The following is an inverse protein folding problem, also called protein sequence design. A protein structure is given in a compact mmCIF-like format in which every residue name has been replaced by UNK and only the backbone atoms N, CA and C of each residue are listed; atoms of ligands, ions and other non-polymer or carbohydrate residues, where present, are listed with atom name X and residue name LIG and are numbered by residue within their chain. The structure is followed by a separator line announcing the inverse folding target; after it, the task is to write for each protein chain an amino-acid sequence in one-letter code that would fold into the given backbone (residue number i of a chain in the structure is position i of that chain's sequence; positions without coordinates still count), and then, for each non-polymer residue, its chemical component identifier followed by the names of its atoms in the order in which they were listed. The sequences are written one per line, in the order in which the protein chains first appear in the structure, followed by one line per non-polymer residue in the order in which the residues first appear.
data_IF_843753900230
#
_entry.id   IF_843753900230
#
_cell.length_a   1.000
_cell.length_b   1.000
_cell.length_c   1.000
_cell.angle_alpha   90.00
_cell.angle_beta   90.00
_cell.angle_gamma   90.00
#
_symmetry.space_group_name_H-M   'P 1'
#
loop_
_entity.id
_entity.type
_entity.pdbx_description
1 polymer ?
#
# COMPACT_ATOMS: atom_id res chain seq x y z
N UNK A 1 -50.41 19.16 43.01
CA UNK A 1 -50.34 20.75 43.19
C UNK A 1 -48.95 20.84 41.79
N UNK A 2 -49.30 21.45 41.08
CA UNK A 2 -49.45 22.59 39.86
C UNK A 2 -48.37 22.98 39.15
N UNK A 3 -48.64 22.53 37.80
CA UNK A 3 -49.01 23.28 36.36
C UNK A 3 -48.16 24.36 36.49
N UNK A 4 -47.77 24.25 34.97
CA UNK A 4 -47.88 24.88 33.98
C UNK A 4 -47.01 25.41 32.65
N UNK A 5 -47.30 24.81 31.77
CA UNK A 5 -46.62 25.01 30.72
C UNK A 5 -47.09 26.02 30.17
N UNK A 6 -46.51 27.26 29.10
CA UNK A 6 -47.06 28.08 28.15
C UNK A 6 -46.22 27.14 26.78
N UNK A 7 -46.61 26.70 25.43
CA UNK A 7 -47.32 27.28 24.38
C UNK A 7 -45.81 28.18 23.83
N UNK A 8 -45.62 27.69 22.46
CA UNK A 8 -45.82 28.18 21.00
C UNK A 8 -45.81 29.34 21.05
N UNK A 9 -44.64 29.57 20.27
CA UNK A 9 -44.55 30.56 18.74
C UNK A 9 -43.74 30.45 17.45
N UNK A 10 -44.47 30.31 16.29
CA UNK A 10 -44.29 30.06 15.20
C UNK A 10 -43.36 31.46 14.93
N UNK A 11 -42.59 30.92 13.85
CA UNK A 11 -41.82 32.01 13.41
C UNK A 11 -41.43 31.61 11.95
N UNK A 12 -42.41 31.44 10.92
CA UNK A 12 -41.69 32.20 9.38
C UNK A 12 -40.74 32.17 8.48
N UNK A 13 -40.36 31.15 7.75
CA UNK A 13 -39.65 31.56 6.48
C UNK A 13 -39.86 32.91 5.82
N UNK A 14 -38.67 32.69 5.57
CA UNK A 14 -38.30 33.81 3.95
C UNK A 14 -37.69 33.46 3.08
N UNK A 15 -38.63 32.96 1.81
CA UNK A 15 -38.25 33.04 0.78
C UNK A 15 -36.93 33.75 0.02
N UNK A 16 -36.29 32.94 -0.88
CA UNK A 16 -36.07 32.68 -1.92
C UNK A 16 -35.22 33.90 -2.33
N UNK A 17 -34.05 34.18 -2.94
CA UNK A 17 -33.67 35.42 -3.66
C UNK A 17 -32.53 34.40 -4.69
N UNK A 18 -32.99 34.40 -5.71
CA UNK A 18 -32.35 33.91 -7.54
C UNK A 18 -31.46 35.49 -7.52
N UNK A 19 -29.72 35.01 -7.71
CA UNK A 19 -28.71 35.93 -8.39
C UNK A 19 -28.53 34.90 -9.27
N UNK A 20 -28.43 36.03 -10.56
CA UNK A 20 -27.93 35.52 -11.90
C UNK A 20 -26.25 35.07 -11.96
N UNK A 21 -26.26 34.32 -12.63
CA UNK A 21 -25.03 34.13 -13.61
C UNK A 21 -24.15 35.72 -13.92
N UNK A 22 -22.77 35.74 -13.94
CA UNK A 22 -21.98 36.48 -14.97
C UNK A 22 -21.30 35.80 -16.20
N UNK A 23 -21.31 35.38 -17.15
CA UNK A 23 -20.87 35.79 -18.23
C UNK A 23 -19.63 35.97 -18.55
N UNK A 24 -19.02 34.91 -18.99
CA UNK A 24 -17.94 35.07 -19.70
C UNK A 24 -17.33 36.08 -20.61
N UNK A 25 -16.12 36.52 -20.77
CA UNK A 25 -15.70 37.74 -21.75
C UNK A 25 -14.50 36.80 -22.18
N UNK A 26 -14.46 36.16 -23.63
CA UNK A 26 -14.04 36.41 -24.79
C UNK A 26 -12.23 36.97 -24.92
N UNK A 27 -11.49 35.96 -25.39
CA UNK A 27 -10.39 35.91 -26.22
C UNK A 27 -9.55 37.37 -26.20
N UNK A 28 -8.60 37.65 -26.25
CA UNK A 28 -7.81 38.62 -27.25
C UNK A 28 -6.58 37.81 -27.36
N UNK A 29 -6.21 37.36 -28.40
CA UNK A 29 -4.64 37.31 -28.33
C UNK A 29 -3.69 38.28 -28.83
N UNK A 30 -2.31 38.82 -28.48
CA UNK A 30 -1.22 39.97 -29.44
C UNK A 30 -0.16 39.11 -29.54
N UNK A 31 -0.20 38.58 -30.66
CA UNK A 31 0.63 38.48 -31.54
C UNK A 31 2.29 38.21 -31.10
N UNK A 32 3.17 37.86 -31.19
CA UNK A 32 4.90 38.23 -31.88
C UNK A 32 5.35 39.04 -31.37
N UNK A 33 6.39 38.51 -30.28
CA UNK A 33 7.87 39.32 -30.00
C UNK A 33 8.67 37.69 -30.54
N UNK A 34 9.76 37.75 -31.26
CA UNK A 34 11.22 36.97 -31.52
C UNK A 34 12.30 37.59 -30.03
N UNK A 35 12.34 36.01 -29.62
CA UNK A 35 13.64 36.31 -29.14
C UNK A 35 14.40 34.69 -29.03
N UNK A 36 15.55 34.34 -30.08
CA UNK A 36 15.77 33.37 -29.54
C UNK A 36 16.89 33.26 -28.65
N UNK A 37 16.76 31.97 -28.15
CA UNK A 37 18.08 31.18 -27.37
C UNK A 37 16.97 29.72 -26.88
N UNK A 38 16.86 29.27 -27.47
CA UNK A 38 16.43 27.65 -26.81
C UNK A 38 17.19 26.83 -27.02
N UNK A 39 17.92 26.55 -25.96
CA UNK A 39 19.18 25.31 -25.42
C UNK A 39 18.92 24.27 -26.58
N UNK A 40 19.37 24.14 -27.41
CA UNK A 40 19.31 22.08 -27.86
C UNK A 40 19.52 21.41 -26.91
N UNK A 41 17.99 20.53 -26.47
CA UNK A 41 17.95 19.86 -25.67
C UNK A 41 17.43 18.45 -26.66
N UNK A 42 17.99 18.48 -28.02
CA UNK A 42 18.30 17.31 -28.76
C UNK A 42 19.48 16.68 -28.68
N UNK A 43 19.56 15.76 -27.69
CA UNK A 43 20.35 14.30 -27.96
C UNK A 43 20.31 13.52 -26.27
N UNK A 44 19.31 13.21 -25.95
CA UNK A 44 19.32 12.34 -24.82
C UNK A 44 19.14 11.33 -25.37
N UNK A 45 20.00 10.35 -26.11
CA UNK A 45 20.39 9.06 -26.10
C UNK A 45 19.46 8.37 -26.06
N UNK A 46 18.79 7.07 -26.66
CA UNK A 46 17.71 6.53 -26.53
C UNK A 46 18.92 5.24 -25.86
N UNK A 47 19.15 5.48 -24.39
CA UNK A 47 19.93 4.66 -23.74
C UNK A 47 19.53 2.89 -24.17
N UNK A 48 20.24 2.34 -24.97
CA UNK A 48 20.25 0.77 -24.97
C UNK A 48 19.87 0.52 -24.27
N UNK A 49 18.08 0.16 -24.25
CA UNK A 49 17.78 -1.20 -23.73
C UNK A 49 18.72 -2.50 -23.05
N UNK A 50 19.17 -2.51 -22.41
CA UNK A 50 19.90 -3.27 -21.63
C UNK A 50 19.36 -4.92 -22.75
N UNK A 51 19.89 -5.49 -23.33
CA UNK A 51 19.85 -6.81 -24.08
C UNK A 51 20.04 -7.98 -23.37
N UNK A 52 19.73 -8.44 -22.48
CA UNK A 52 19.80 -9.77 -22.04
C UNK A 52 19.12 -9.98 -20.68
N UNK A 53 18.07 -9.56 -20.28
CA UNK A 53 17.90 -9.91 -18.87
C UNK A 53 16.18 -10.72 -19.68
N UNK A 54 16.01 -12.06 -20.06
CA UNK A 54 15.27 -12.70 -19.81
C UNK A 54 13.89 -12.44 -19.46
N UNK A 55 12.55 -11.90 -19.99
CA UNK A 55 11.10 -12.47 -18.74
C UNK A 55 11.66 -13.91 -18.34
N UNK A 56 11.42 -13.59 -16.87
CA UNK A 56 11.12 -15.07 -16.38
C UNK A 56 9.87 -15.92 -17.23
N UNK A 57 10.31 -17.66 -17.74
CA UNK A 57 9.62 -18.27 -17.97
C UNK A 57 8.35 -18.25 -18.15
N UNK A 58 7.95 -18.02 -16.56
CA UNK A 58 6.62 -18.22 -15.77
C UNK A 58 6.16 -17.32 -15.67
N UNK A 59 6.12 -15.24 -16.46
CA UNK A 59 5.58 -14.12 -16.75
C UNK A 59 4.89 -14.60 -17.29
N UNK A 60 3.13 -14.30 -16.95
CA UNK A 60 2.23 -14.39 -17.68
C UNK A 60 1.68 -13.59 -18.67
N UNK A 61 1.24 -13.85 -20.25
CA UNK A 61 0.70 -12.82 -20.79
C UNK A 61 -0.63 -11.71 -20.28
N UNK A 62 -0.17 -10.44 -20.78
CA UNK A 62 -1.32 -9.72 -20.57
C UNK A 62 -2.67 -9.58 -21.14
N UNK A 63 -3.94 -9.88 -20.79
CA UNK A 63 -4.77 -9.88 -21.17
C UNK A 63 -5.36 -8.66 -22.69
N UNK A 64 -5.78 -8.61 -23.09
CA UNK A 64 -6.50 -6.40 -23.99
C UNK A 64 -7.03 -5.92 -22.82
N UNK A 65 -7.86 -6.20 -22.11
CA UNK A 65 -8.19 -5.72 -20.97
C UNK A 65 -7.16 -5.25 -19.88
N UNK A 66 -6.20 -6.45 -19.73
CA UNK A 66 -5.00 -5.72 -18.74
C UNK A 66 -3.77 -5.00 -19.47
N UNK A 67 -3.98 -4.93 -20.82
CA UNK A 67 -3.48 -3.81 -21.53
C UNK A 67 -4.20 -2.43 -21.31
N UNK A 68 -5.40 -2.39 -21.34
CA UNK A 68 -5.80 -0.96 -21.05
C UNK A 68 -6.12 -0.54 -19.88
N UNK A 69 -6.15 -1.60 -18.69
CA UNK A 69 -5.79 -1.24 -17.39
C UNK A 69 -4.84 -0.79 -16.89
N UNK A 70 -3.90 -1.35 -16.95
CA UNK A 70 -2.62 -1.00 -16.68
C UNK A 70 -1.72 -0.02 -17.57
N UNK A 71 -2.46 0.46 -19.05
CA UNK A 71 -1.77 1.37 -19.69
C UNK A 71 -0.43 2.62 -19.16
N UNK A 72 -1.08 3.21 -18.14
CA UNK A 72 -0.45 4.03 -17.36
C UNK A 72 0.64 3.67 -16.52
N UNK A 73 0.95 2.58 -16.21
CA UNK A 73 1.93 1.94 -15.87
C UNK A 73 3.18 1.37 -16.66
N UNK A 74 2.92 1.36 -17.64
CA UNK A 74 3.42 1.34 -18.68
C UNK A 74 5.02 2.21 -18.95
N UNK A 75 4.32 3.39 -18.97
CA UNK A 75 4.86 4.85 -18.95
C UNK A 75 5.88 4.68 -17.86
N UNK A 76 6.21 3.78 -16.83
CA UNK A 76 6.46 4.41 -15.53
C UNK A 76 8.20 3.75 -15.75
N UNK A 77 9.33 4.74 -15.97
CA UNK A 77 10.50 4.76 -16.54
C UNK A 77 10.89 3.02 -15.84
N UNK A 78 11.55 2.57 -16.61
CA UNK A 78 12.26 1.02 -16.38
C UNK A 78 11.17 -0.29 -15.76
N UNK A 79 10.33 -0.11 -15.76
CA UNK A 79 8.73 -0.80 -16.00
C UNK A 79 8.15 -1.54 -16.41
N UNK A 80 7.74 -1.27 -17.47
CA UNK A 80 7.02 -1.12 -18.99
C UNK A 80 6.05 -2.06 -18.61
N UNK A 81 5.89 -3.02 -19.76
CA UNK A 81 5.08 -3.98 -20.03
C UNK A 81 5.80 -5.45 -19.60
N UNK A 82 7.23 -5.56 -19.08
CA UNK A 82 7.60 -6.37 -18.50
C UNK A 82 8.02 -6.52 -17.19
N UNK A 83 7.56 -5.07 -16.63
CA UNK A 83 7.41 -5.39 -14.98
C UNK A 83 5.92 -5.51 -14.60
N UNK A 84 5.20 -5.11 -15.61
CA UNK A 84 3.54 -5.63 -15.27
C UNK A 84 3.24 -7.05 -15.55
N UNK A 85 3.96 -7.39 -16.66
CA UNK A 85 3.96 -8.85 -16.39
C UNK A 85 4.66 -10.14 -15.50
N UNK A 86 5.58 -9.84 -14.57
CA UNK A 86 6.34 -10.02 -13.61
C UNK A 86 5.34 -9.45 -12.39
N UNK A 87 4.70 -9.03 -12.49
CA UNK A 87 3.52 -8.41 -11.23
C UNK A 87 2.76 -9.00 -11.40
N UNK A 88 1.99 -9.48 -12.54
CA UNK A 88 1.09 -10.90 -12.66
C UNK A 88 1.18 -11.51 -12.43
N UNK A 89 2.21 -12.37 -12.40
CA UNK A 89 2.84 -13.53 -12.39
C UNK A 89 3.45 -13.80 -10.65
N UNK A 90 3.42 -12.79 -9.89
CA UNK A 90 3.81 -12.60 -8.50
C UNK A 90 2.49 -13.05 -7.61
N UNK A 91 3.37 -13.56 -6.18
CA UNK A 91 2.45 -13.70 -5.26
C UNK A 91 2.64 -13.12 -3.82
N UNK A 92 2.14 -12.74 -3.15
CA UNK A 92 2.39 -11.12 -1.97
C UNK A 92 1.73 -12.35 -0.90
N UNK A 93 1.99 -12.06 0.16
CA UNK A 93 2.24 -12.74 1.52
C UNK A 93 1.79 -11.02 2.62
N UNK A 94 0.44 -10.65 2.92
CA UNK A 94 0.54 -9.51 3.84
C UNK A 94 0.04 -10.31 5.15
N UNK A 95 0.53 -10.06 5.88
CA UNK A 95 0.68 -10.44 6.90
C UNK A 95 -0.31 -10.42 8.30
N UNK A 96 -1.08 -9.34 8.16
CA UNK A 96 -2.51 -8.55 8.27
C UNK A 96 -3.21 -7.37 7.16
N UNK A 97 -4.58 -7.68 7.11
CA UNK A 97 -5.02 -6.32 6.72
C UNK A 97 -5.50 -6.03 7.54
N UNK A 98 -5.00 -4.97 8.17
CA UNK A 98 -5.34 -4.11 9.06
C UNK A 98 -5.31 -2.43 9.06
N UNK A 99 -4.59 -1.37 9.41
CA UNK A 99 -4.95 -0.01 8.83
C UNK A 99 -3.48 -0.33 7.70
N UNK A 100 -2.52 -0.65 8.07
CA UNK A 100 -1.43 -0.53 7.05
C UNK A 100 -1.67 -1.78 6.16
N UNK A 101 -2.11 -2.67 6.37
CA UNK A 101 -2.23 -4.30 5.04
C UNK A 101 -3.74 -4.46 4.32
N UNK A 102 -4.65 -3.36 5.08
CA UNK A 102 -5.20 -3.21 4.11
C UNK A 102 -5.42 -2.42 2.66
N UNK A 103 -4.35 -0.99 2.87
CA UNK A 103 -3.85 -0.08 2.07
C UNK A 103 -2.79 -0.88 0.91
N UNK A 104 -2.01 -1.62 1.80
CA UNK A 104 -1.30 -2.44 0.54
C UNK A 104 -1.85 -3.47 -0.04
N UNK A 105 -2.84 -4.03 0.45
CA UNK A 105 -3.33 -5.14 -0.45
C UNK A 105 -4.30 -4.51 -1.63
N UNK A 106 -4.26 -2.88 -1.36
CA UNK A 106 -5.83 -2.47 -2.03
C UNK A 106 -4.65 -2.07 -3.28
N UNK A 107 -3.62 -1.56 -3.18
CA UNK A 107 -2.77 -1.06 -4.25
C UNK A 107 -1.97 -1.84 -4.81
N UNK A 108 -1.87 -3.08 -4.08
CA UNK A 108 -1.13 -4.10 -4.83
C UNK A 108 -2.41 -4.42 -5.91
N UNK A 109 -3.32 -5.06 -5.70
CA UNK A 109 -4.57 -5.36 -6.40
C UNK A 109 -4.76 -4.52 -7.48
N UNK A 110 -4.72 -2.96 -7.27
CA UNK A 110 -5.23 -1.84 -8.33
C UNK A 110 -3.88 -2.12 -8.94
N UNK A 111 -2.52 -2.41 -8.53
CA UNK A 111 -1.16 -2.53 -9.44
C UNK A 111 -1.13 -3.74 -10.62
N UNK A 112 -2.23 -4.85 -10.07
CA UNK A 112 -2.15 -6.18 -11.32
C UNK A 112 -1.03 -6.81 -10.10
N UNK A 113 -0.98 -7.09 -9.14
CA UNK A 113 -0.09 -8.69 -8.61
C UNK A 113 -1.44 -9.46 -8.94
N UNK A 114 -0.81 -10.76 -9.43
CA UNK A 114 -1.62 -11.92 -9.65
C UNK A 114 -2.20 -12.31 -8.86
N UNK A 115 -1.61 -12.51 -7.05
CA UNK A 115 -1.78 -13.27 -6.14
C UNK A 115 -1.59 -13.19 -5.02
N UNK A 116 -2.63 -12.36 -4.02
CA UNK A 116 -2.38 -12.19 -2.71
C UNK A 116 -2.60 -12.90 -1.99
N UNK A 117 -1.74 -13.43 -0.67
CA UNK A 117 -2.32 -14.25 0.70
C UNK A 117 -2.14 -13.76 1.52
N UNK A 118 -3.65 -13.24 2.22
CA UNK A 118 -4.20 -12.94 3.26
C UNK A 118 -4.06 -13.33 4.88
N UNK A 119 -3.34 -13.19 5.79
CA UNK A 119 -3.86 -13.59 6.88
C UNK A 119 -3.73 -12.83 8.06
N UNK A 120 -5.06 -12.95 8.37
CA UNK A 120 -6.04 -12.03 9.45
C UNK A 120 -6.98 -12.92 9.99
N UNK A 121 -7.07 -13.16 11.35
CA UNK A 121 -8.33 -13.92 12.22
C UNK A 121 -9.16 -12.80 12.87
N UNK A 122 -10.19 -13.19 13.55
CA UNK A 122 -11.58 -11.97 14.18
C UNK A 122 -12.21 -10.99 13.23
N UNK A 123 -13.17 -10.28 14.03
CA UNK A 123 -13.83 -9.87 13.37
C UNK A 123 -14.35 -8.25 13.40
N UNK A 124 -14.88 -7.79 12.11
CA UNK A 124 -14.54 -6.37 12.31
C UNK A 124 -15.50 -5.35 13.45
N UNK A 125 -14.95 -4.95 14.01
CA UNK A 125 -14.65 -3.89 15.16
C UNK A 125 -15.22 -2.61 14.79
N UNK A 126 -16.30 -1.80 15.22
CA UNK A 126 -15.89 -0.40 15.18
C UNK A 126 -15.19 0.44 15.07
N UNK A 127 -14.44 0.38 16.20
CA UNK A 127 -12.64 0.90 16.57
C UNK A 127 -11.70 0.46 14.98
N UNK A 128 -12.39 -0.61 14.20
CA UNK A 128 -11.07 -0.27 13.18
C UNK A 128 -11.50 0.34 11.79
N UNK A 129 -12.60 0.62 11.56
CA UNK A 129 -13.16 1.59 10.39
C UNK A 129 -12.47 3.03 10.17
N UNK A 130 -11.73 3.23 11.64
CA UNK A 130 -11.08 4.48 11.31
C UNK A 130 -9.65 4.33 10.56
N UNK A 131 -9.45 3.21 10.51
CA UNK A 131 -8.10 3.13 9.54
C UNK A 131 -8.16 1.47 8.72
N UNK A 132 -9.08 0.87 8.92
CA UNK A 132 -8.76 -0.47 8.00
C UNK A 132 -9.74 -0.80 6.94
N UNK A 133 -9.11 0.17 5.85
CA UNK A 133 -9.82 0.79 4.44
C UNK A 133 -11.03 -0.70 3.36
N UNK A 134 -10.53 -2.01 3.55
CA UNK A 134 -11.06 -2.92 3.38
C UNK A 134 -12.08 -3.31 4.11
N UNK A 135 -12.62 -2.82 5.48
CA UNK A 135 -13.53 -2.85 6.14
C UNK A 135 -14.88 -2.05 6.17
N UNK A 136 -15.70 -2.50 6.25
CA UNK A 136 -17.19 -1.46 5.80
C UNK A 136 -18.03 -1.53 7.38
N UNK A 137 -18.74 -0.49 7.59
CA UNK A 137 -19.81 -0.73 8.67
C UNK A 137 -20.42 -1.69 8.44
N UNK A 138 -20.95 -2.33 7.60
CA UNK A 138 -22.25 -3.59 7.23
C UNK A 138 -21.65 -4.67 7.44
N UNK A 139 -20.08 -4.88 7.73
CA UNK A 139 -19.71 -5.83 7.80
C UNK A 139 -19.28 -6.00 9.60
N UNK A 140 -19.45 -4.75 10.27
CA UNK A 140 -19.02 -5.32 12.02
C UNK A 140 -19.85 -6.60 12.17
N UNK A 141 -18.85 -7.04 12.93
CA UNK A 141 -19.52 -8.47 13.47
C UNK A 141 -19.02 -9.74 12.75
N UNK A 142 -18.48 -9.35 11.51
CA UNK A 142 -18.51 -10.56 10.45
C UNK A 142 -16.65 -10.70 10.11
N UNK A 143 -16.51 -11.93 9.78
CA UNK A 143 -14.65 -11.80 9.53
C UNK A 143 -14.25 -10.86 8.72
N UNK A 144 -13.22 -10.40 9.55
CA UNK A 144 -12.49 -9.87 8.29
C UNK A 144 -11.82 -9.67 7.03
N UNK A 145 -11.57 -11.26 6.64
CA UNK A 145 -10.64 -11.55 5.66
C UNK A 145 -11.78 -11.38 4.85
N UNK A 146 -13.22 -12.17 4.85
CA UNK A 146 -14.03 -12.22 4.11
C UNK A 146 -14.36 -10.40 3.93
N UNK A 147 -14.97 -9.59 4.71
CA UNK A 147 -14.38 -7.90 3.56
C UNK A 147 -13.59 -7.93 3.17
N UNK A 148 -12.24 -7.95 3.24
CA UNK A 148 -11.01 -7.99 2.95
C UNK A 148 -11.31 -8.51 1.05
N UNK A 149 -11.67 -9.71 1.00
CA UNK A 149 -11.82 -10.40 -0.16
C UNK A 149 -12.71 -10.03 -0.98
N UNK A 150 -14.09 -9.68 -0.47
CA UNK A 150 -14.73 -8.73 -1.05
C UNK A 150 -14.70 -7.48 -1.52
N UNK A 151 -13.85 -7.21 -0.82
CA UNK A 151 -13.54 -5.31 -1.33
C UNK A 151 -12.24 -5.57 -2.54
N UNK A 152 -11.67 -6.27 -2.61
CA UNK A 152 -10.96 -6.54 -3.39
C UNK A 152 -10.89 -6.87 -4.58
N UNK A 153 -11.81 -8.10 -4.66
CA UNK A 153 -12.62 -8.44 -5.77
C UNK A 153 -13.44 -7.46 -6.17
N UNK A 154 -13.81 -6.65 -6.03
CA UNK A 154 -14.95 -5.18 -6.42
C UNK A 154 -13.74 -4.71 -7.03
N UNK A 155 -12.46 -4.34 -6.36
CA UNK A 155 -11.72 -3.81 -7.25
C UNK A 155 -10.96 -4.45 -8.74
N UNK A 156 -10.40 -5.66 -8.02
CA UNK A 156 -9.88 -6.64 -9.17
C UNK A 156 -10.57 -7.84 -9.57
N UNK A 157 -10.94 -8.34 -10.18
CA UNK A 157 -12.06 -9.75 -10.28
C UNK A 157 -10.80 -10.98 -10.88
N UNK A 158 -9.77 -10.68 -11.63
CA UNK A 158 -8.88 -11.50 -11.68
C UNK A 158 -7.95 -11.67 -10.46
N UNK A 159 -7.80 -11.17 -9.62
CA UNK A 159 -6.88 -11.34 -8.53
C UNK A 159 -7.26 -13.06 -7.89
N UNK A 160 -6.26 -13.50 -8.08
CA UNK A 160 -6.39 -14.81 -7.04
C UNK A 160 -6.04 -14.34 -5.32
N UNK A 161 -7.11 -14.83 -4.67
CA UNK A 161 -6.95 -14.30 -3.72
C UNK A 161 -6.95 -15.47 -2.16
N UNK A 162 -5.92 -16.14 -1.55
CA UNK A 162 -5.82 -17.55 -0.78
C UNK A 162 -6.00 -16.30 0.70
N UNK A 163 -7.66 -16.84 1.35
CA UNK A 163 -8.02 -16.17 2.52
C UNK A 163 -7.60 -17.07 3.54
N UNK A 164 -6.89 -16.53 4.58
CA UNK A 164 -6.50 -17.26 6.00
C UNK A 164 -6.73 -17.09 7.17
N UNK A 165 -7.68 -16.85 7.41
CA UNK A 165 -8.69 -16.34 8.58
C UNK A 165 -7.54 -16.78 9.95
N UNK A 166 -6.39 -16.60 9.52
CA UNK A 166 -5.77 -16.81 11.16
C UNK A 166 -4.53 -15.65 10.83
N UNK A 167 -4.04 -15.46 12.10
CA UNK A 167 -2.68 -14.25 12.11
C UNK A 167 -1.58 -15.37 12.04
N UNK A 168 -0.56 -14.88 11.91
CA UNK A 168 1.29 -15.70 11.54
C UNK A 168 1.59 -15.78 12.97
N UNK A 169 1.62 -16.85 13.33
CA UNK A 169 2.84 -18.14 14.18
C UNK A 169 3.51 -18.62 14.16
N UNK A 170 4.69 -18.79 14.78
CA UNK A 170 5.17 -19.94 14.39
C UNK A 170 5.22 -21.05 13.97
N UNK A 171 4.66 -21.71 14.01
CA UNK A 171 3.84 -23.06 13.66
C UNK A 171 3.40 -22.66 11.95
N UNK A 172 2.72 -21.67 11.82
CA UNK A 172 2.10 -21.62 10.11
C UNK A 172 3.11 -20.20 9.70
N UNK A 173 4.06 -19.87 10.31
CA UNK A 173 4.64 -18.81 8.93
C UNK A 173 5.35 -19.80 8.07
N UNK A 174 6.31 -21.07 8.34
CA UNK A 174 6.95 -21.66 7.07
C UNK A 174 5.68 -21.98 5.77
N UNK A 175 4.45 -22.34 6.46
CA UNK A 175 3.73 -22.76 5.14
C UNK A 175 3.04 -21.23 4.89
N UNK A 176 2.71 -20.10 5.31
CA UNK A 176 2.08 -19.19 4.65
C UNK A 176 3.31 -18.46 3.84
N UNK A 177 4.62 -18.23 4.46
CA UNK A 177 5.94 -17.33 3.77
C UNK A 177 5.65 -17.99 2.54
N UNK A 178 5.87 -19.43 2.38
CA UNK A 178 6.32 -20.71 1.15
C UNK A 178 4.91 -20.11 0.13
N UNK A 179 4.03 -19.74 0.03
CA UNK A 179 3.01 -19.63 -0.57
C UNK A 179 3.36 -18.23 -1.89
N UNK A 180 4.05 -17.40 -1.51
CA UNK A 180 4.88 -16.08 -1.78
C UNK A 180 5.96 -16.17 -2.36
N UNK A 181 6.25 -14.84 -3.46
CA UNK A 181 7.67 -14.45 -3.82
C UNK A 181 8.07 -13.31 -3.10
N UNK A 182 7.10 -13.17 -2.22
CA UNK A 182 7.32 -11.22 -1.43
C UNK A 182 6.37 -11.45 -0.07
N UNK A 183 7.07 -10.87 0.93
CA UNK A 183 6.31 -10.63 2.34
C UNK A 183 6.29 -9.59 2.74
N UNK A 184 4.84 -8.86 3.26
CA UNK A 184 4.69 -7.33 3.72
C UNK A 184 4.57 -7.73 4.79
N UNK A 185 5.13 -7.25 5.92
CA UNK A 185 4.57 -7.20 7.40
C UNK A 185 4.02 -5.79 7.72
N UNK A 186 3.04 -6.26 8.65
CA UNK A 186 1.26 -5.32 8.74
C UNK A 186 1.19 -5.58 10.18
N UNK A 187 2.07 -6.88 10.86
CA UNK A 187 1.83 -7.20 12.38
C UNK A 187 2.32 -6.62 13.06
N UNK A 188 1.44 -6.14 13.68
CA UNK A 188 1.33 -5.06 14.99
C UNK A 188 2.26 -6.10 15.91
N UNK A 189 2.51 -7.28 16.41
CA UNK A 189 3.05 -7.85 17.26
C UNK A 189 4.89 -8.71 16.92
N UNK A 190 5.58 -8.36 17.72
CA UNK A 190 7.18 -9.08 17.29
C UNK A 190 7.27 -10.46 17.47
N UNK A 191 6.31 -11.05 18.16
CA UNK A 191 6.61 -12.27 17.84
C UNK A 191 5.82 -13.15 16.44
N UNK A 192 4.93 -12.29 15.80
CA UNK A 192 4.48 -12.37 14.39
C UNK A 192 5.50 -12.25 13.20
N UNK A 193 6.32 -10.79 13.77
CA UNK A 193 7.22 -10.60 12.88
C UNK A 193 8.61 -11.15 12.61
N UNK A 194 8.94 -11.71 13.95
CA UNK A 194 9.94 -12.41 14.00
C UNK A 194 9.87 -14.11 13.17
N UNK A 195 9.06 -14.52 13.57
CA UNK A 195 8.53 -15.80 13.21
C UNK A 195 8.50 -15.82 11.59
N UNK A 196 7.58 -14.67 11.08
CA UNK A 196 7.62 -13.97 9.74
C UNK A 196 8.91 -13.94 8.67
N UNK A 197 10.00 -13.24 9.50
CA UNK A 197 11.17 -12.92 8.92
C UNK A 197 12.26 -14.10 9.24
N UNK A 198 12.06 -15.11 9.80
CA UNK A 198 12.87 -16.07 10.32
C UNK A 198 12.64 -17.42 9.06
N UNK A 199 10.86 -17.40 8.81
CA UNK A 199 10.70 -18.62 7.83
C UNK A 199 10.74 -17.52 6.28
N UNK A 200 10.92 -16.55 6.23
CA UNK A 200 11.20 -15.76 5.00
C UNK A 200 12.77 -15.61 4.55
N UNK A 201 13.45 -15.85 5.42
CA UNK A 201 15.12 -15.43 5.47
C UNK A 201 15.08 -17.50 5.14
N UNK A 202 14.81 -18.41 5.82
CA UNK A 202 15.06 -19.57 5.40
C UNK A 202 14.76 -20.38 3.99
N UNK A 203 13.64 -19.35 3.42
CA UNK A 203 13.38 -19.74 1.93
C UNK A 203 14.15 -18.24 1.04
N UNK A 204 15.04 -17.31 1.30
CA UNK A 204 15.42 -16.54 0.37
C UNK A 204 14.46 -15.87 -0.14
N UNK A 205 13.38 -15.14 0.57
CA UNK A 205 11.94 -14.46 0.26
C UNK A 205 12.24 -12.88 0.85
N UNK A 206 12.50 -11.98 -0.02
CA UNK A 206 12.09 -10.54 0.95
C UNK A 206 11.08 -10.12 1.27
N UNK A 207 11.20 -9.49 2.91
CA UNK A 207 10.22 -8.78 3.41
C UNK A 207 10.30 -7.51 3.18
N UNK A 208 9.60 -7.08 3.03
CA UNK A 208 9.11 -5.30 2.90
C UNK A 208 8.37 -5.13 4.97
N UNK A 209 9.71 -4.65 5.14
CA UNK A 209 9.11 -4.22 6.79
C UNK A 209 8.60 -2.72 6.89
N UNK A 210 7.72 -2.89 7.35
CA UNK A 210 6.79 -1.02 7.83
C UNK A 210 6.29 -1.33 8.88
N UNK A 211 6.74 0.18 9.67
CA UNK A 211 6.07 -0.20 11.23
C UNK A 211 5.41 1.30 11.30
N UNK A 212 4.69 1.79 12.33
CA UNK A 212 4.04 2.80 12.29
C UNK A 212 3.82 3.01 13.99
N UNK A 213 3.98 4.37 14.56
CA UNK A 213 3.42 4.11 16.15
C UNK A 213 3.03 5.62 16.34
N UNK A 214 1.58 6.15 16.29
CA UNK A 214 1.50 7.44 16.42
C UNK A 214 1.69 8.27 14.92
N UNK A 215 2.40 8.92 15.13
CA UNK A 215 2.73 10.09 13.81
C UNK A 215 4.13 9.74 13.40
N UNK A 216 4.42 8.35 13.59
CA UNK A 216 5.63 8.14 13.17
C UNK A 216 5.82 7.04 12.66
N UNK A 217 6.69 6.17 11.45
CA UNK A 217 6.60 5.18 10.59
C UNK A 217 8.24 4.72 10.40
N UNK A 218 8.17 3.84 10.14
CA UNK A 218 9.65 3.10 9.47
C UNK A 218 9.27 2.38 8.28
N UNK A 219 9.97 2.29 7.28
CA UNK A 219 10.15 1.45 6.51
C UNK A 219 11.61 0.86 6.17
N UNK A 220 11.73 -0.56 5.48
CA UNK A 220 13.22 -1.10 4.54
C UNK A 220 12.32 -2.57 4.44
N UNK A 221 13.53 -2.82 3.25
CA UNK A 221 13.35 -4.48 3.25
C UNK A 221 14.67 -5.49 3.84
N UNK A 222 14.25 -5.98 3.59
CA UNK A 222 14.89 -7.63 4.52
C UNK A 222 14.84 -8.46 3.54
N UNK A 223 16.15 -8.81 3.15
CA UNK A 223 16.25 -10.08 2.38
C UNK A 223 17.88 -10.48 2.63
N UNK A 224 18.16 -11.64 3.14
CA UNK A 224 19.73 -11.77 3.67
C UNK A 224 19.75 -12.93 2.70
N UNK A 225 21.05 -13.02 2.46
CA UNK A 225 22.36 -12.55 2.71
C UNK A 225 22.50 -11.25 2.49
N UNK A 226 22.09 -10.69 1.30
CA UNK A 226 21.91 -8.79 1.01
C UNK A 226 21.51 -8.22 1.81
N UNK A 227 21.16 -8.28 2.74
CA UNK A 227 20.59 -6.65 4.07
C UNK A 227 20.83 -8.38 5.15
N UNK A 228 20.75 -7.35 6.28
CA UNK A 228 21.02 -7.58 7.51
C UNK A 228 19.67 -8.70 7.61
N UNK A 229 19.84 -9.80 8.90
CA UNK A 229 18.46 -10.00 9.87
C UNK A 229 17.92 -8.78 10.22
N UNK A 230 16.20 -9.43 10.20
CA UNK A 230 15.61 -8.65 11.11
C UNK A 230 15.47 -8.62 12.74
N UNK A 231 16.17 -9.95 13.06
CA UNK A 231 16.80 -10.18 14.39
C UNK A 231 17.90 -9.11 14.98
N UNK A 232 18.77 -8.71 13.78
CA UNK A 232 20.10 -8.17 14.60
C UNK A 232 19.72 -6.45 14.02
N UNK A 233 18.21 -6.18 13.57
CA UNK A 233 17.97 -4.38 13.68
C UNK A 233 16.82 -4.48 15.31
N UNK A 234 16.40 -5.30 15.46
CA UNK A 234 15.42 -5.63 15.91
C UNK A 234 15.90 -6.23 17.28
N UNK A 235 17.01 -5.72 18.32
CA UNK A 235 17.60 -6.19 19.48
C UNK A 235 16.64 -7.24 20.64
N UNK A 236 16.02 -5.96 21.32
CA UNK A 236 14.69 -6.30 21.94
C UNK A 236 13.59 -5.75 21.96
N UNK A 237 12.40 -6.63 22.14
CA UNK A 237 11.42 -6.88 22.31
C UNK A 237 10.85 -5.53 23.43
N UNK A 238 10.26 -4.07 23.18
CA UNK A 238 10.23 -3.94 24.69
C UNK A 238 9.33 -4.29 25.45
N UNK A 239 9.60 -4.10 26.65
CA UNK A 239 8.58 -4.99 27.85
C UNK A 239 7.45 -4.30 27.67
N UNK A 240 6.35 -5.30 28.16
CA UNK A 240 5.17 -4.75 28.27
C UNK A 240 4.11 -4.12 26.65
N UNK A 241 5.12 -4.60 25.54
CA UNK A 241 4.38 -4.37 24.00
C UNK A 241 2.71 -4.50 24.23
N UNK A 242 2.40 -3.74 23.75
CA UNK A 242 0.48 -3.88 23.51
C UNK A 242 -0.02 -3.85 21.95
N UNK A 243 -1.01 -5.08 21.81
CA UNK A 243 -1.11 -4.88 20.61
C UNK A 243 -2.41 -3.28 20.08
N UNK A 244 -2.06 -2.68 21.30
CA UNK A 244 -3.66 -1.43 21.33
C UNK A 244 -2.64 -0.37 21.25
N UNK A 245 -1.74 0.49 20.52
CA UNK A 245 -1.10 1.59 20.21
C UNK A 245 -1.97 2.62 19.87
N UNK A 246 -1.12 3.96 19.81
CA UNK A 246 -1.68 5.10 18.97
C UNK A 246 -0.98 5.40 17.51
N UNK A 247 -2.51 5.41 17.08
CA UNK A 247 -1.84 5.24 15.87
C UNK A 247 -3.55 5.80 15.13
N UNK A 248 -3.19 6.93 13.72
CA UNK A 248 -3.88 8.02 13.21
C UNK A 248 -4.13 6.76 11.96
N UNK A 249 -5.00 6.42 11.29
CA UNK A 249 -5.18 5.83 9.61
C UNK A 249 -4.89 6.73 8.28
N UNK A 250 -4.41 7.73 8.25
CA UNK A 250 -3.51 8.53 7.55
C UNK A 250 -1.99 7.94 7.71
N UNK A 251 -1.50 7.56 8.73
CA UNK A 251 0.23 7.27 8.74
C UNK A 251 0.10 5.90 8.11
N UNK A 252 -1.24 4.98 8.88
CA UNK A 252 -1.14 3.99 7.94
C UNK A 252 -1.14 3.60 6.60
N UNK A 253 -1.93 4.59 6.10
CA UNK A 253 -2.20 5.08 4.58
C UNK A 253 -0.94 5.41 3.68
N UNK A 254 -0.19 6.23 4.74
CA UNK A 254 1.01 6.34 4.02
C UNK A 254 2.03 5.81 4.25
N UNK A 255 2.49 5.16 5.06
CA UNK A 255 3.39 4.02 5.15
C UNK A 255 3.09 2.86 4.24
N UNK A 256 1.35 2.27 4.12
CA UNK A 256 0.81 1.20 3.74
C UNK A 256 1.12 2.10 2.09
N UNK A 257 1.14 2.71 1.31
CA UNK A 257 1.18 3.24 -0.30
C UNK A 257 2.89 3.00 -0.24
N UNK A 258 4.05 3.85 0.58
CA UNK A 258 5.12 3.13 0.56
C UNK A 258 5.93 1.88 0.88
N UNK A 259 5.11 0.93 1.58
CA UNK A 259 5.26 -0.21 1.29
C UNK A 259 4.58 -1.11 -0.07
N UNK A 260 3.87 -0.51 -0.30
CA UNK A 260 3.05 -1.12 -1.54
C UNK A 260 4.01 -0.84 -3.18
N UNK A 261 4.49 0.03 -2.74
CA UNK A 261 5.81 0.57 -3.82
C UNK A 261 7.05 -0.19 -3.26
N UNK A 262 7.35 -0.13 -2.29
CA UNK A 262 8.57 -1.20 -1.86
C UNK A 262 8.48 -2.56 -2.80
N UNK A 263 7.16 -2.91 -2.39
CA UNK A 263 6.61 -4.81 -2.85
C UNK A 263 7.08 -4.44 -4.69
N UNK A 264 6.16 -3.48 -5.31
CA UNK A 264 6.13 -3.60 -6.71
C UNK A 264 7.44 -3.23 -7.42
N UNK A 265 8.44 -2.00 -6.55
CA UNK A 265 9.90 -2.41 -6.93
C UNK A 265 10.54 -3.79 -7.25
N UNK A 266 10.24 -4.98 -6.25
CA UNK A 266 11.20 -5.93 -5.80
C UNK A 266 10.78 -7.13 -6.93
N UNK A 267 9.19 -6.46 -6.85
CA UNK A 267 8.73 -7.89 -8.05
C UNK A 267 8.90 -7.30 -8.96
N UNK A 268 8.62 -6.26 -9.67
CA UNK A 268 8.41 -5.68 -11.23
C UNK A 268 9.93 -5.57 -11.58
N UNK A 269 10.97 -5.64 -10.86
CA UNK A 269 12.16 -5.91 -10.66
C UNK A 269 12.94 -3.94 -11.72
N UNK A 270 12.53 -3.47 -10.80
CA UNK A 270 12.74 -1.81 -11.10
C UNK A 270 13.00 -0.64 -9.99
N UNK A 271 13.66 -0.08 -10.24
CA UNK A 271 13.74 1.03 -9.07
C UNK A 271 15.44 0.68 -8.65
N UNK A 272 14.67 1.32 -6.89
CA UNK A 272 15.83 0.87 -5.91
C UNK A 272 14.89 0.77 -4.85
N UNK A 273 14.88 -0.92 -4.45
CA UNK A 273 14.18 -1.29 -3.32
C UNK A 273 15.69 -0.36 -1.99
N UNK A 274 14.67 -0.75 -0.83
CA UNK A 274 15.53 -0.14 0.31
C UNK A 274 16.41 -1.29 0.90
N UNK A 275 17.03 -1.51 0.32
CA UNK A 275 17.77 -2.86 1.02
C UNK A 275 19.21 -2.24 1.57
N UNK A 276 19.35 -2.42 2.87
CA UNK A 276 20.07 -1.66 3.87
C UNK A 276 19.75 -0.58 3.99
N UNK A 277 19.02 0.33 3.77
CA UNK A 277 18.51 1.36 4.38
C UNK A 277 17.40 1.30 4.75
N UNK A 278 16.94 2.29 5.91
CA UNK A 278 15.63 2.41 6.43
C UNK A 278 14.96 3.70 6.65
N UNK A 279 13.75 4.18 5.67
CA UNK A 279 13.28 5.29 5.93
C UNK A 279 12.39 5.47 7.20
N UNK A 280 13.00 6.83 7.60
CA UNK A 280 11.77 7.00 8.75
C UNK A 280 11.21 8.35 8.38
N UNK A 281 9.72 8.37 8.90
CA UNK A 281 8.95 9.42 8.38
C UNK A 281 8.29 9.72 9.93
N UNK A 282 8.53 11.10 9.70
CA UNK A 282 7.75 11.82 11.06
C UNK A 282 6.82 12.50 10.44
N UNK A 283 5.33 12.36 10.31
CA UNK A 283 4.30 12.99 10.11
C UNK A 283 3.92 14.19 10.57
N UNK A 284 3.93 14.44 12.21
CA UNK A 284 4.09 15.89 13.15
C UNK A 284 4.29 17.08 12.00
N UNK A 285 6.00 16.70 11.60
CA UNK A 285 6.77 17.97 10.85
C UNK A 285 7.27 17.26 9.66
N UNK A 286 6.57 16.52 8.95
CA UNK A 286 6.76 16.09 7.37
C UNK A 286 7.93 15.96 7.13
N UNK A 287 8.50 15.19 8.32
CA UNK A 287 10.48 15.25 8.01
C UNK A 287 10.05 13.30 7.46
N UNK A 288 11.18 13.00 6.54
CA UNK A 288 11.33 11.98 6.18
C UNK A 288 13.30 12.00 5.84
N UNK A 289 13.56 10.41 6.49
CA UNK A 289 15.33 10.42 6.64
C UNK A 289 15.30 9.01 6.32
N UNK A 290 16.60 9.37 5.94
CA UNK A 290 17.35 7.58 5.19
C UNK A 290 18.07 7.38 6.11
N UNK A 291 18.57 6.49 6.63
CA UNK A 291 19.10 5.70 7.38
C UNK A 291 20.22 4.45 6.78
N UNK A 292 21.21 4.42 6.94
CA UNK A 292 22.19 3.08 6.11
C UNK A 292 22.04 1.90 7.18
N UNK A 293 21.57 1.24 6.92
CA UNK A 293 21.53 -0.45 8.29
C UNK A 293 22.97 -0.92 8.06
N UNK A 294 23.94 -0.83 7.92
CA UNK A 294 25.33 -0.59 7.89
C UNK A 294 25.97 -2.25 7.19
#
# INVERSE_FOLDING_TARGET
MGASDPSDTSASDPSDTSASDPSDPSASDPSDTSASDVHDASHHSRHDLRKGESIPERAPELTPEELETYAWQFDVRDFGEAGQRRLKGSSVLISRVGGLGSVVAYELAAAGVGRLILAHAGDVRPSDLNRQLLMTHDWIGKPRIESAVRRLKELNPRLEIVAAAENITPENADRLVGMADCVVDAAPMFQERLAMNDAAQRRGIPVVEAAMYELEATLTVIHPPQTRKFRELVSDVPPGWKRRFPVMGAVSGTVGCMAAMETIKLLGDFGQPLKNRLVRVDLRTMRFETVRLG
#
